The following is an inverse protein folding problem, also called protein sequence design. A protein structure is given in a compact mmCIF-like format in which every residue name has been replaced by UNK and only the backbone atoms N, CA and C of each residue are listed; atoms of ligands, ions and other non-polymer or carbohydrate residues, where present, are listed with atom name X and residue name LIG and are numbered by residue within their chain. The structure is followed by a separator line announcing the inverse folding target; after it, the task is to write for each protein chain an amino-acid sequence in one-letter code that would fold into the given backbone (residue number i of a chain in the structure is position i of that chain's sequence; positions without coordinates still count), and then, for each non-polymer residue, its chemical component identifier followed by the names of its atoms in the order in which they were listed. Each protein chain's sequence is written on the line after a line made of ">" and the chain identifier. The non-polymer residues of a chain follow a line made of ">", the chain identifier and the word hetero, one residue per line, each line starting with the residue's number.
data_IF_492499729740
#
_entry.id   IF_492499729740
#
_cell.length_a   1.000
_cell.length_b   1.000
_cell.length_c   1.000
_cell.angle_alpha   90.00
_cell.angle_beta   90.00
_cell.angle_gamma   90.00
#
_symmetry.space_group_name_H-M   'P 1'
#
loop_
_entity.id
_entity.type
_entity.pdbx_description
1 polymer ?
#
# COMPACT_ATOMS: atom_id res chain seq x y z
N UNK A 1 -4.06 -13.60 7.47
CA UNK A 1 -5.44 -12.36 6.67
C UNK A 1 -5.53 -12.66 5.84
N UNK A 2 -7.26 -12.50 5.59
CA UNK A 2 -7.81 -12.99 4.20
C UNK A 2 -7.64 -11.44 3.63
N UNK A 3 -8.02 -11.43 2.27
CA UNK A 3 -8.00 -9.95 1.45
C UNK A 3 -9.45 -9.11 1.63
N UNK A 4 -10.06 -9.62 2.12
CA UNK A 4 -11.36 -8.68 2.80
C UNK A 4 -10.93 -8.03 3.80
N UNK A 5 -10.21 -8.71 4.68
CA UNK A 5 -9.87 -8.04 6.17
C UNK A 5 -8.95 -6.84 5.84
N UNK A 6 -8.00 -7.49 4.75
CA UNK A 6 -6.85 -6.59 4.67
C UNK A 6 -7.82 -5.14 3.55
N UNK A 7 -8.44 -5.56 2.93
CA UNK A 7 -9.57 -3.97 2.20
C UNK A 7 -9.85 -3.35 3.38
N UNK A 8 -10.78 -4.48 4.38
CA UNK A 8 -11.46 -3.17 5.16
C UNK A 8 -10.61 -2.43 6.17
N UNK A 9 -9.34 -2.88 6.46
CA UNK A 9 -7.73 -2.27 6.97
C UNK A 9 -7.89 -0.80 6.23
N UNK A 10 -7.47 -1.42 4.85
CA UNK A 10 -7.40 -0.04 3.97
C UNK A 10 -8.12 1.07 3.80
N UNK A 11 -9.09 0.47 3.76
CA UNK A 11 -10.33 2.05 3.37
C UNK A 11 -10.51 2.51 5.06
N UNK A 12 -10.78 1.52 6.09
CA UNK A 12 -10.65 2.39 7.58
C UNK A 12 -9.48 3.61 7.40
N UNK A 13 -8.30 3.42 6.94
CA UNK A 13 -7.38 4.27 7.09
C UNK A 13 -7.12 5.28 6.47
N UNK A 14 -8.02 5.11 5.11
CA UNK A 14 -8.07 5.75 3.84
C UNK A 14 -9.39 6.93 4.16
N UNK A 15 -10.40 6.26 4.56
CA UNK A 15 -11.29 7.10 5.26
C UNK A 15 -11.50 7.87 6.92
N UNK A 16 -10.96 6.94 7.58
CA UNK A 16 -11.47 7.42 9.05
C UNK A 16 -10.26 7.49 9.71
N UNK A 17 -9.15 7.63 8.91
CA UNK A 17 -7.51 7.42 9.96
C UNK A 17 -6.94 8.39 9.02
N UNK A 18 -7.22 9.40 8.01
CA UNK A 18 -6.67 9.88 6.70
C UNK A 18 -5.15 11.01 7.65
N UNK A 19 -6.11 11.47 8.61
CA UNK A 19 -4.84 12.07 9.26
C UNK A 19 -3.56 11.30 9.87
N UNK A 20 -3.49 10.11 10.09
CA UNK A 20 -2.61 9.34 10.69
C UNK A 20 -1.71 8.83 9.34
N UNK A 21 -1.83 8.60 8.34
CA UNK A 21 -0.87 8.33 7.11
C UNK A 21 0.10 9.63 6.03
N UNK A 22 0.32 9.51 5.43
CA UNK A 22 1.06 10.19 4.42
C UNK A 22 0.31 10.10 3.29
N UNK A 23 0.46 11.37 2.58
CA UNK A 23 -0.50 11.87 1.69
C UNK A 23 -0.29 10.80 0.56
N UNK A 24 1.23 10.55 0.38
CA UNK A 24 1.96 9.35 -0.39
C UNK A 24 0.72 7.80 -0.32
N UNK A 25 1.09 7.36 1.12
CA UNK A 25 0.02 6.46 1.72
C UNK A 25 -1.46 6.67 1.52
N UNK A 26 -1.93 7.74 0.98
CA UNK A 26 -3.57 8.15 0.60
C UNK A 26 -4.09 7.87 -0.58
N UNK A 27 -2.83 8.54 -1.49
CA UNK A 27 -2.57 8.41 -2.83
C UNK A 27 -2.46 6.55 -3.09
N UNK A 28 -2.11 5.86 -2.41
CA UNK A 28 -1.27 4.62 -3.36
C UNK A 28 -2.63 3.67 -2.98
N UNK A 29 -3.23 4.37 -1.59
CA UNK A 29 -4.81 3.52 -1.28
C UNK A 29 -5.77 3.45 -2.30
N UNK A 30 -5.69 4.85 -2.58
CA UNK A 30 -6.83 5.50 -3.70
C UNK A 30 -7.04 4.92 -4.86
N UNK A 31 -5.79 4.99 -5.52
CA UNK A 31 -5.04 4.04 -6.47
C UNK A 31 -5.43 2.58 -6.61
N UNK A 32 -5.03 1.65 -5.31
CA UNK A 32 -5.25 0.27 -5.35
C UNK A 32 -6.91 0.68 -5.35
N UNK A 33 -7.57 1.06 -4.71
CA UNK A 33 -9.41 1.03 -4.92
C UNK A 33 -10.11 1.57 -6.12
N UNK A 34 -9.20 2.16 -6.92
CA UNK A 34 -9.77 2.28 -8.23
C UNK A 34 -9.86 0.78 -9.50
N UNK A 35 -8.74 0.17 -8.77
CA UNK A 35 -8.20 -1.37 -9.35
C UNK A 35 -9.01 -2.56 -8.44
N UNK A 36 -9.75 -2.08 -7.46
CA UNK A 36 -10.82 -2.88 -6.48
C UNK A 36 -9.29 -4.04 -5.69
N UNK A 37 -8.36 -3.13 -5.30
CA UNK A 37 -6.95 -3.90 -5.02
C UNK A 37 -6.68 -5.37 -4.98
N UNK A 38 -6.69 -5.42 -6.78
CA UNK A 38 -6.44 -6.30 -7.93
C UNK A 38 -4.31 -5.77 -8.24
N UNK A 39 -3.85 -5.07 -7.53
CA UNK A 39 -2.34 -4.87 -7.54
C UNK A 39 -1.62 -6.18 -7.28
N UNK A 40 -0.42 -6.43 -7.97
CA UNK A 40 0.44 -6.93 -7.46
C UNK A 40 1.21 -6.82 -6.67
N UNK A 41 1.07 -5.28 -5.84
CA UNK A 41 1.94 -4.12 -4.89
C UNK A 41 1.00 -5.03 -3.56
N UNK A 42 -0.07 -4.82 -3.40
CA UNK A 42 -1.00 -5.51 -2.60
C UNK A 42 -0.94 -6.48 -2.35
N UNK A 43 -1.27 -7.67 -3.23
CA UNK A 43 -1.06 -9.04 -2.65
C UNK A 43 0.21 -9.10 -2.38
N UNK A 44 1.48 -8.38 -2.63
CA UNK A 44 2.72 -8.56 -1.71
C UNK A 44 2.77 -7.87 -0.79
N UNK A 45 2.11 -6.85 -0.58
CA UNK A 45 1.99 -6.35 0.91
C UNK A 45 1.45 -7.26 2.32
N UNK A 46 -0.02 -7.90 2.01
CA UNK A 46 -0.62 -8.77 2.34
C UNK A 46 0.02 -10.07 2.98
N UNK A 47 1.11 -10.54 1.74
CA UNK A 47 1.73 -11.90 2.27
C UNK A 47 3.00 -11.68 2.98
N UNK A 48 3.56 -10.26 3.00
CA UNK A 48 4.80 -9.95 3.62
C UNK A 48 4.16 -9.91 5.34
N UNK A 49 2.57 -8.88 5.01
CA UNK A 49 2.27 -8.87 6.55
C UNK A 49 1.85 -9.99 7.70
N UNK A 50 1.61 -11.51 6.92
CA UNK A 50 1.37 -12.42 6.93
C UNK A 50 2.27 -13.04 7.56
N UNK A 51 4.02 -12.78 6.91
CA UNK A 51 5.08 -13.25 6.69
C UNK A 51 5.56 -12.48 8.27
N UNK A 52 5.59 -11.73 8.46
CA UNK A 52 6.11 -10.81 9.07
C UNK A 52 5.18 -11.26 10.75
N UNK A 53 4.24 -11.52 10.48
CA UNK A 53 3.34 -11.60 11.29
C UNK A 53 3.73 -13.06 12.04
N UNK A 54 3.92 -14.14 11.46
CA UNK A 54 4.45 -15.13 12.30
C UNK A 54 5.66 -15.47 12.49
N UNK A 55 6.71 -14.58 12.57
CA UNK A 55 7.93 -14.27 12.69
C UNK A 55 7.94 -13.21 14.07
N UNK A 56 7.32 -12.30 14.12
CA UNK A 56 7.46 -11.04 15.41
C UNK A 56 6.40 -11.34 15.93
N UNK A 57 5.73 -12.33 16.65
CA UNK A 57 4.36 -12.54 17.46
C UNK A 57 3.73 -11.13 17.48
N UNK A 58 3.24 -10.44 16.21
CA UNK A 58 2.36 -9.53 16.22
C UNK A 58 1.37 -9.96 15.36
N UNK A 59 0.22 -9.09 15.42
CA UNK A 59 -0.92 -9.11 14.60
C UNK A 59 -0.39 -8.74 12.72
N UNK A 60 -0.74 -9.63 12.00
CA UNK A 60 -0.80 -9.38 10.67
C UNK A 60 -1.68 -7.51 10.33
N UNK A 61 -2.69 -7.55 10.93
CA UNK A 61 -3.54 -6.40 11.09
C UNK A 61 -2.44 -5.32 11.52
N UNK A 62 -1.85 -5.35 12.54
CA UNK A 62 -1.06 -4.35 12.97
C UNK A 62 0.05 -4.54 12.30
N UNK A 63 0.53 -5.10 11.73
CA UNK A 63 1.62 -5.05 10.43
C UNK A 63 1.42 -4.58 9.53
N UNK A 64 0.17 -4.53 8.56
CA UNK A 64 -0.10 -4.55 7.50
C UNK A 64 0.06 -2.54 7.65
N UNK A 65 -1.05 -2.36 9.20
CA UNK A 65 -0.73 -0.82 9.03
C UNK A 65 0.62 -0.34 9.32
N UNK A 66 1.56 -0.78 10.35
CA UNK A 66 2.77 -0.43 10.12
C UNK A 66 3.76 -0.49 9.02
N UNK A 67 3.71 -1.59 7.94
CA UNK A 67 3.85 -1.40 6.59
C UNK A 67 3.42 0.00 5.60
N UNK A 68 2.56 0.05 5.84
CA UNK A 68 1.61 1.31 5.09
C UNK A 68 1.98 2.30 5.74
N UNK A 69 1.99 2.57 6.74
CA UNK A 69 2.51 3.92 7.55
C UNK A 69 3.94 4.15 6.88
N UNK A 70 5.25 3.15 6.61
CA UNK A 70 6.35 3.10 6.59
C UNK A 70 6.50 3.80 4.91
N UNK A 71 4.96 3.98 4.19
CA UNK A 71 5.29 4.64 2.73
C UNK A 71 5.17 6.53 3.12
N UNK A 72 6.21 6.76 3.27
CA UNK A 72 6.56 7.96 3.76
C UNK A 72 6.47 9.70 2.41
N UNK A 73 7.45 8.81 1.64
CA UNK A 73 8.04 9.44 0.02
C UNK A 73 7.41 8.97 -1.17
N UNK A 74 7.12 9.85 -1.79
CA UNK A 74 6.60 9.00 -3.34
C UNK A 74 7.60 7.67 -3.80
N UNK A 75 8.94 8.29 -3.70
CA UNK A 75 10.11 6.80 -4.19
C UNK A 75 9.60 5.66 -3.05
N UNK A 76 9.21 5.64 -2.02
CA UNK A 76 8.74 4.56 -0.73
C UNK A 76 7.91 3.82 -1.68
N UNK A 77 6.76 4.51 -2.47
CA UNK A 77 5.60 4.01 -2.77
C UNK A 77 5.98 3.07 -3.78
N UNK A 78 6.86 3.95 -4.79
CA UNK A 78 7.59 3.14 -6.46
C UNK A 78 8.21 2.10 -6.12
N UNK A 79 9.27 2.19 -4.79
CA UNK A 79 9.69 0.85 -4.11
C UNK A 79 9.45 -0.45 -4.18
N UNK A 80 8.42 0.41 -3.31
CA UNK A 80 7.06 -1.60 -2.86
C UNK A 80 6.53 -2.24 -4.23
N UNK A 81 6.64 -0.82 -5.26
CA UNK A 81 6.12 -1.47 -6.47
C UNK A 81 7.14 -2.74 -7.18
N UNK A 82 6.60 -3.53 -7.23
CA UNK A 82 7.66 -5.17 -7.92
C UNK A 82 7.35 -5.06 -9.46
N UNK A 83 6.16 -4.54 -9.55
CA UNK A 83 5.98 -4.75 -11.16
C UNK A 83 6.02 -3.37 -11.82
N UNK A 84 6.74 -3.16 -12.98
CA UNK A 84 7.30 -2.21 -13.68
C UNK A 84 5.78 -1.45 -14.56
N UNK A 85 4.82 -2.00 -14.79
CA UNK A 85 3.48 -1.71 -15.02
C UNK A 85 2.96 -0.91 -14.21
N UNK A 86 2.39 -1.50 -12.75
CA UNK A 86 2.18 -0.76 -11.77
C UNK A 86 2.66 0.41 -11.36
N UNK A 87 4.09 0.58 -11.19
CA UNK A 87 4.85 1.60 -11.01
C UNK A 87 4.33 2.66 -12.54
N UNK A 88 4.24 2.47 -13.77
CA UNK A 88 3.73 3.57 -14.78
C UNK A 88 2.43 4.11 -14.60
N UNK A 89 1.11 3.05 -14.10
CA UNK A 89 -0.11 3.15 -13.86
C UNK A 89 0.23 4.49 -12.81
N UNK A 90 0.66 3.79 -11.63
CA UNK A 90 0.83 4.90 -10.43
C UNK A 90 1.42 6.29 -10.64
N UNK A 91 2.55 6.61 -11.40
CA UNK A 91 3.04 7.39 -11.82
C UNK A 91 1.80 8.38 -12.97
N UNK A 92 0.72 8.13 -13.80
CA UNK A 92 0.29 8.56 -14.68
C UNK A 92 -1.09 8.68 -13.65
N UNK A 93 -1.69 8.06 -12.33
CA UNK A 93 -2.46 8.52 -11.54
C UNK A 93 -1.89 9.33 -10.91
N UNK A 94 -0.61 9.55 -10.68
CA UNK A 94 -0.49 10.48 -9.11
C UNK A 94 0.27 11.97 -10.38
N UNK A 95 0.10 12.24 -11.94
CA UNK A 95 0.51 12.75 -12.80
C UNK A 95 2.58 13.18 -12.06
N UNK A 96 2.75 12.35 -11.99
CA UNK A 96 4.51 12.29 -11.41
C UNK A 96 5.26 11.56 -12.71
N UNK A 97 5.81 12.97 -13.44
CA UNK A 97 6.58 12.89 -14.41
C UNK A 97 8.13 12.70 -13.85
N UNK A 98 8.40 11.37 -14.14
CA UNK A 98 9.97 10.35 -13.18
C UNK A 98 11.12 11.21 -13.68
N UNK A 99 11.70 12.42 -12.94
CA UNK A 99 12.79 13.15 -13.44
C UNK A 99 13.98 12.35 -14.00
N UNK A 100 14.15 10.80 -14.31
CA UNK A 100 15.18 10.26 -14.37
C UNK A 100 14.76 8.83 -14.84
N UNK A 101 14.89 8.31 -15.59
CA UNK A 101 14.20 6.88 -16.13
C UNK A 101 15.61 6.24 -16.46
#
# INVERSE_FOLDING_TARGET
>A
MDKEQAIRICENLRINAREDIQEVTFQYLTWNKQLNYETKTFEWLMANAVLLASLKEQSADELLIELLKKITTYQDAVKMMKDPYEVKQFNSFTNVVPLFS
#
